data_IF_502845472690
#
_entry.id   IF_502845472690
#
_cell.length_a   1.000
_cell.length_b   1.000
_cell.length_c   1.000
_cell.angle_alpha   90.00
_cell.angle_beta   90.00
_cell.angle_gamma   90.00
#
_symmetry.space_group_name_H-M   'P 1'
#
loop_
_entity.id
_entity.type
_entity.pdbx_description
1 polymer ?
#
# COMPACT_ATOMS: atom_id res chain seq x y z
N UNK A 1 -18.51 -0.33 13.35
CA UNK A 1 -18.75 -1.61 13.73
C UNK A 1 -19.94 -2.73 13.18
N UNK A 2 -21.23 -2.39 13.45
CA UNK A 2 -22.27 -3.19 12.80
C UNK A 2 -22.05 -2.86 11.11
N UNK A 3 -21.83 -2.05 10.48
CA UNK A 3 -21.59 -2.18 8.90
C UNK A 3 -20.33 -3.00 8.81
N UNK A 4 -19.62 -3.13 9.64
CA UNK A 4 -18.35 -4.26 8.68
C UNK A 4 -18.40 -5.34 9.08
N UNK A 5 -18.95 -5.72 9.99
CA UNK A 5 -19.62 -7.25 10.08
C UNK A 5 -20.69 -7.52 9.11
N UNK A 6 -21.63 -6.53 9.01
CA UNK A 6 -22.66 -6.51 8.07
C UNK A 6 -22.00 -6.90 6.86
N UNK A 7 -21.11 -6.14 6.13
CA UNK A 7 -20.19 -6.40 4.93
C UNK A 7 -19.52 -7.94 5.43
N UNK A 8 -18.76 -7.74 6.28
CA UNK A 8 -17.80 -9.35 6.43
C UNK A 8 -18.69 -10.62 6.24
N UNK A 9 -20.43 -10.72 6.59
CA UNK A 9 -20.94 -11.33 6.55
C UNK A 9 -21.27 -11.59 5.18
N UNK A 10 -21.73 -10.66 4.42
CA UNK A 10 -22.12 -10.58 2.68
C UNK A 10 -20.42 -11.40 2.29
N UNK A 11 -19.62 -10.77 2.21
CA UNK A 11 -18.57 -11.53 1.32
C UNK A 11 -17.94 -12.87 1.33
N UNK A 12 -18.68 -12.80 3.01
CA UNK A 12 -18.37 -14.83 3.18
C UNK A 12 -19.51 -15.29 2.64
N UNK A 13 -20.76 -15.06 2.31
CA UNK A 13 -21.92 -15.67 1.48
C UNK A 13 -21.50 -15.23 -0.11
N UNK A 14 -20.07 -14.87 -0.59
CA UNK A 14 -20.14 -14.57 -2.26
C UNK A 14 -21.26 -13.92 -2.56
N UNK A 15 -21.51 -12.90 -1.78
CA UNK A 15 -22.66 -11.73 -1.95
C UNK A 15 -21.93 -11.00 -3.47
N UNK A 16 -22.14 -11.14 -4.49
CA UNK A 16 -21.61 -10.54 -5.72
C UNK A 16 -21.47 -8.76 -5.46
N UNK A 17 -22.62 -8.26 -4.93
CA UNK A 17 -22.81 -6.70 -4.54
C UNK A 17 -22.03 -5.98 -3.48
N UNK A 18 -22.21 -6.94 -2.98
CA UNK A 18 -20.95 -6.98 -1.82
C UNK A 18 -19.57 -7.37 -2.37
N UNK A 19 -18.97 -7.79 -2.83
CA UNK A 19 -18.13 -7.92 -3.69
C UNK A 19 -17.76 -6.70 -4.95
N UNK A 20 -18.59 -6.37 -5.44
CA UNK A 20 -18.28 -5.18 -6.55
C UNK A 20 -18.26 -3.94 -5.38
N UNK A 21 -18.84 -3.65 -4.40
CA UNK A 21 -18.15 -2.51 -3.88
C UNK A 21 -17.00 -2.63 -3.08
N UNK A 22 -16.77 -3.37 -3.08
CA UNK A 22 -15.32 -3.88 -1.88
C UNK A 22 -14.19 -3.77 -2.75
N UNK A 23 -14.37 -4.25 -4.02
CA UNK A 23 -13.62 -4.41 -5.45
C UNK A 23 -13.57 -3.02 -5.76
N UNK A 24 -14.56 -1.72 -6.05
CA UNK A 24 -14.52 -0.72 -6.37
C UNK A 24 -13.81 0.42 -5.73
N UNK A 25 -14.17 0.44 -4.24
CA UNK A 25 -13.61 0.85 -2.99
C UNK A 25 -12.26 0.58 -2.79
N UNK A 26 -11.74 -0.69 -2.74
CA UNK A 26 -10.32 -1.39 -2.40
C UNK A 26 -9.36 -1.25 -3.53
N UNK A 27 -9.90 -1.64 -4.83
CA UNK A 27 -8.65 -1.51 -5.95
C UNK A 27 -7.96 -0.65 -5.94
N UNK A 28 -8.14 0.75 -6.51
CA UNK A 28 -7.67 1.63 -6.40
C UNK A 28 -6.60 2.03 -5.23
N UNK A 29 -6.55 1.64 -4.00
CA UNK A 29 -6.03 1.61 -2.53
C UNK A 29 -5.03 0.41 -2.73
N UNK A 30 -5.41 -0.53 -2.85
CA UNK A 30 -4.39 -1.52 -3.15
C UNK A 30 -3.59 -1.65 -4.20
N UNK A 31 -3.87 -1.36 -5.51
CA UNK A 31 -3.22 -0.81 -6.85
C UNK A 31 -2.04 0.00 -6.09
N UNK A 32 -2.10 1.53 -5.93
CA UNK A 32 -1.28 2.19 -5.45
C UNK A 32 -0.07 1.47 -4.56
N UNK A 33 -0.71 0.82 -3.37
CA UNK A 33 -0.10 0.30 -2.24
C UNK A 33 1.18 -0.67 -2.62
N UNK A 34 0.79 -1.56 -3.96
CA UNK A 34 1.33 -2.50 -4.67
C UNK A 34 2.02 -1.55 -5.31
N UNK A 35 1.86 -0.67 -6.23
CA UNK A 35 2.69 -0.18 -7.32
C UNK A 35 3.57 0.91 -6.63
N UNK A 36 3.69 1.18 -5.66
CA UNK A 36 4.76 2.14 -4.92
C UNK A 36 6.10 0.67 -4.58
N UNK A 37 5.83 -0.35 -4.64
CA UNK A 37 6.83 -1.52 -4.48
C UNK A 37 7.29 -2.12 -5.26
N UNK A 38 6.50 -2.33 -6.06
CA UNK A 38 6.71 -3.43 -7.57
C UNK A 38 7.02 -2.03 -8.78
N UNK A 39 8.25 -2.51 -9.72
CA UNK A 39 8.75 -1.67 -10.23
C UNK A 39 7.86 -1.38 -11.84
N UNK A 40 7.56 -2.45 -11.71
CA UNK A 40 6.29 -2.34 -13.54
C UNK A 40 4.72 -2.99 -13.03
N UNK A 41 4.43 -2.13 -13.95
CA UNK A 41 2.82 -1.19 -13.82
C UNK A 41 1.95 -2.74 -13.86
N UNK A 42 2.32 -3.64 -15.23
CA UNK A 42 1.65 -4.98 -15.37
C UNK A 42 1.63 -6.02 -14.65
N UNK A 43 2.81 -5.53 -13.64
CA UNK A 43 3.32 -6.85 -11.96
C UNK A 43 1.85 -6.50 -11.58
N UNK A 44 1.92 -4.64 -10.84
CA UNK A 44 1.32 -4.53 -10.01
C UNK A 44 -0.29 -4.31 -10.67
N UNK A 45 -0.83 -4.40 -11.46
CA UNK A 45 -2.08 -4.55 -11.92
C UNK A 45 -1.81 -5.92 -11.66
N UNK A 46 -1.03 -7.30 -12.42
CA UNK A 46 -1.60 -8.13 -11.77
C UNK A 46 -1.52 -9.15 -10.43
N UNK A 47 -0.73 -8.45 -9.45
CA UNK A 47 -0.50 -8.61 -8.27
C UNK A 47 -2.00 -7.89 -7.34
N UNK A 48 -2.55 -7.18 -7.84
CA UNK A 48 -3.56 -6.34 -7.57
C UNK A 48 -5.11 -7.03 -7.57
N UNK A 49 -5.37 -7.66 -8.81
CA UNK A 49 -5.86 -9.10 -8.98
C UNK A 49 -6.07 -10.00 -8.36
N UNK A 50 -4.93 -10.51 -8.27
CA UNK A 50 -4.57 -11.91 -7.51
C UNK A 50 -4.80 -11.50 -5.95
N UNK A 51 -4.79 -10.46 -5.69
CA UNK A 51 -5.07 -9.88 -4.14
C UNK A 51 -6.60 -10.43 -3.85
N UNK A 52 -7.28 -9.75 -4.94
CA UNK A 52 -9.22 -10.23 -4.56
C UNK A 52 -8.91 -11.62 -4.80
N UNK A 53 -8.59 -12.05 -6.03
CA UNK A 53 -8.89 -13.68 -5.93
C UNK A 53 -8.60 -14.27 -4.79
N UNK A 54 -7.44 -14.13 -4.11
CA UNK A 54 -7.06 -14.42 -2.69
C UNK A 54 -8.26 -14.24 -2.12
N UNK A 55 -8.74 -13.25 -1.54
CA UNK A 55 -9.59 -12.86 -0.83
C UNK A 55 -10.89 -13.54 -1.15
N UNK A 56 -11.49 -13.59 -2.33
CA UNK A 56 -12.30 -14.36 -2.65
C UNK A 56 -12.52 -15.76 -2.46
N UNK A 57 -11.68 -16.62 -2.39
CA UNK A 57 -10.81 -18.18 -2.15
C UNK A 57 -11.34 -18.13 -0.84
N UNK A 58 -10.68 -16.97 0.20
CA UNK A 58 -9.90 -17.43 1.16
C UNK A 58 -11.92 -16.58 2.03
N UNK A 59 -12.44 -15.95 1.57
CA UNK A 59 -13.79 -15.29 2.11
C UNK A 59 -14.45 -16.55 3.66
N UNK A 60 -14.68 -17.49 2.78
CA UNK A 60 -15.34 -18.42 3.56
C UNK A 60 -14.59 -18.83 5.08
N UNK A 61 -13.64 -18.84 4.52
CA UNK A 61 -12.86 -19.03 6.22
C UNK A 61 -12.58 -17.97 6.94
N UNK A 62 -12.85 -16.52 6.30
CA UNK A 62 -12.01 -15.38 7.08
C UNK A 62 -13.48 -15.34 8.31
N UNK A 63 -12.76 -15.36 9.27
CA UNK A 63 -13.48 -14.74 10.76
C UNK A 63 -13.29 -13.44 10.99
N UNK A 64 -14.26 -12.57 11.17
CA UNK A 64 -14.91 -11.30 11.25
C UNK A 64 -14.04 -11.20 12.73
N UNK A 65 -13.38 -10.83 13.17
CA UNK A 65 -12.37 -10.31 14.83
C UNK A 65 -12.60 -8.97 15.16
N UNK A 66 -13.35 -8.14 14.47
CA UNK A 66 -13.38 -6.25 15.22
C UNK A 66 -12.73 -5.55 14.00
N UNK A 67 -11.91 -6.58 13.11
CA UNK A 67 -11.18 -5.67 12.09
C UNK A 67 -11.83 -5.53 10.99
N UNK A 68 -11.73 -4.18 10.20
CA UNK A 68 -12.29 -3.69 8.99
C UNK A 68 -11.84 -4.62 7.78
N UNK A 69 -12.30 -4.95 6.75
CA UNK A 69 -12.45 -5.50 5.68
C UNK A 69 -11.00 -5.02 5.36
N UNK A 70 -10.70 -3.34 4.99
CA UNK A 70 -9.27 -3.02 4.57
C UNK A 70 -8.77 -3.44 5.30
N UNK A 71 -8.19 -3.85 6.80
CA UNK A 71 -7.27 -4.27 7.31
C UNK A 71 -6.80 -5.56 6.90
N UNK A 72 -7.96 -6.44 6.60
CA UNK A 72 -7.84 -7.95 5.67
C UNK A 72 -7.39 -8.39 4.60
N UNK A 73 -8.28 -7.29 3.82
CA UNK A 73 -7.24 -6.93 2.06
C UNK A 73 -5.91 -6.36 2.10
N UNK A 74 -5.62 -5.32 2.80
CA UNK A 74 -4.22 -5.35 3.28
C UNK A 74 -3.57 -6.19 3.28
N UNK A 75 -3.45 -7.08 4.45
CA UNK A 75 -2.92 -7.98 4.66
C UNK A 75 -2.21 -9.07 3.49
N UNK A 76 -3.61 -9.08 2.89
CA UNK A 76 -3.24 -10.28 1.98
C UNK A 76 -2.41 -9.76 0.81
N UNK A 77 -2.68 -8.65 0.60
CA UNK A 77 -1.59 -7.33 -0.67
C UNK A 77 0.18 -7.54 -0.18
N UNK A 78 -0.02 -6.80 1.31
CA UNK A 78 1.29 -6.79 1.52
C UNK A 78 2.19 -8.98 1.79
N UNK A 79 1.26 -9.80 1.94
CA UNK A 79 1.88 -11.33 1.63
C UNK A 79 2.25 -11.12 0.36
N UNK A 80 1.46 -10.43 -0.39
CA UNK A 80 1.98 -10.95 -2.21
C UNK A 80 2.78 -10.38 -2.22
N UNK A 81 2.93 -8.83 -2.02
CA UNK A 81 4.24 -8.49 -1.81
C UNK A 81 5.28 -9.31 -1.54
N UNK A 82 5.34 -9.52 -0.32
CA UNK A 82 6.78 -9.73 0.53
C UNK A 82 6.87 -11.25 -1.01
N UNK A 83 5.82 -12.34 -0.89
CA UNK A 83 6.36 -13.22 -1.78
C UNK A 83 6.60 -12.96 -2.80
N UNK A 84 6.05 -12.18 -3.87
CA UNK A 84 6.69 -11.38 -5.16
C UNK A 84 8.41 -11.04 -5.04
N UNK A 85 8.72 -10.86 -3.70
CA UNK A 85 10.31 -10.26 -3.45
C UNK A 85 10.95 -10.94 -3.42
N UNK A 86 10.20 -12.32 -2.70
CA UNK A 86 11.08 -13.20 -2.13
C UNK A 86 11.66 -13.83 -3.85
N UNK A 87 10.35 -14.51 -4.55
CA UNK A 87 10.91 -15.02 -5.43
C UNK A 87 11.62 -14.93 -6.43
N UNK A 88 11.84 -13.28 -6.84
CA UNK A 88 12.41 -12.07 -7.61
C UNK A 88 13.74 -11.34 -6.81
N UNK A 89 15.15 -12.43 -6.78
CA UNK A 89 15.90 -11.46 -6.00
C UNK A 89 16.75 -10.38 -6.83
N UNK A 90 16.47 -10.71 -8.20
CA UNK A 90 17.05 -10.10 -9.27
C UNK A 90 16.44 -8.48 -9.17
N UNK A 91 14.98 -8.39 -9.18
CA UNK A 91 14.21 -7.34 -9.16
C UNK A 91 14.57 -6.46 -8.28
N UNK A 92 15.50 -5.75 -8.26
CA UNK A 92 16.13 -4.39 -7.57
C UNK A 92 14.63 -3.38 -7.85
N UNK A 93 13.69 -3.66 -6.23
CA UNK A 93 12.86 -2.49 -6.39
C UNK A 93 13.01 -1.32 -6.61
N UNK A 94 12.50 -0.78 -7.72
CA UNK A 94 12.61 1.16 -7.96
C UNK A 94 11.27 0.88 -7.83
N UNK A 95 10.49 2.23 -6.77
CA UNK A 95 9.29 2.56 -7.14
C UNK A 95 8.60 2.77 -8.34
N UNK A 96 7.44 2.79 -8.86
CA UNK A 96 6.82 3.25 -10.13
C UNK A 96 6.35 4.20 -10.43
N UNK A 97 7.60 5.34 -9.43
CA UNK A 97 6.89 6.91 -9.73
C UNK A 97 7.45 7.59 -10.57
N UNK A 98 8.36 6.60 -11.78
CA UNK A 98 8.34 6.99 -12.84
C UNK A 98 7.39 7.35 -14.19
N UNK A 99 6.48 6.18 -14.00
CA UNK A 99 5.25 6.16 -14.85
C UNK A 99 3.89 6.35 -14.49
N UNK A 100 3.99 6.95 -13.51
CA UNK A 100 2.46 7.97 -12.72
C UNK A 100 2.07 8.88 -13.56
N UNK A 101 2.83 9.87 -14.32
CA UNK A 101 2.74 10.87 -14.72
C UNK A 101 2.83 11.02 -16.05
N UNK A 102 2.23 10.35 -17.05
CA UNK A 102 2.50 10.44 -18.40
C UNK A 102 1.46 11.56 -19.05
N UNK A 103 -0.01 10.97 -18.82
CA UNK A 103 -0.86 11.71 -19.59
C UNK A 103 -1.28 13.40 -19.40
N UNK A 104 -0.65 14.20 -18.75
CA UNK A 104 -1.57 15.64 -18.43
C UNK A 104 -0.36 16.84 -18.02
N UNK A 105 0.78 16.74 -17.88
CA UNK A 105 1.64 17.82 -17.58
C UNK A 105 2.59 18.28 -18.24
N UNK A 106 3.03 19.50 -18.36
CA UNK A 106 4.30 20.29 -19.43
C UNK A 106 5.47 19.55 -19.11
N UNK A 107 6.46 19.57 -20.49
CA UNK A 107 7.90 18.72 -20.38
C UNK A 107 8.42 19.34 -18.73
N UNK A 108 8.28 20.75 -18.57
CA UNK A 108 8.99 21.61 -17.46
C UNK A 108 8.58 21.27 -15.98
N UNK A 109 7.23 21.11 -15.96
CA UNK A 109 6.63 20.27 -14.93
C UNK A 109 6.59 19.16 -14.16
N UNK A 110 6.90 17.92 -15.72
CA UNK A 110 7.63 16.87 -15.75
C UNK A 110 8.81 16.62 -15.18
N UNK A 111 9.56 17.20 -15.86
CA UNK A 111 10.93 17.01 -15.15
C UNK A 111 11.20 17.65 -14.04
N UNK A 112 10.80 18.72 -13.37
CA UNK A 112 10.78 18.81 -11.83
C UNK A 112 9.70 17.81 -11.02
N UNK A 113 8.76 17.72 -11.43
CA UNK A 113 7.78 16.28 -10.79
C UNK A 113 8.77 14.89 -10.88
N UNK A 114 9.71 14.83 -11.82
CA UNK A 114 10.41 13.71 -11.90
C UNK A 114 11.35 13.85 -11.17
N UNK A 115 12.20 14.94 -10.67
CA UNK A 115 13.16 15.21 -9.64
C UNK A 115 12.80 14.78 -8.23
N UNK A 116 11.87 15.41 -7.94
CA UNK A 116 11.13 15.46 -6.70
C UNK A 116 10.79 14.05 -6.15
N UNK A 117 10.28 13.26 -7.47
CA UNK A 117 9.80 11.96 -6.98
C UNK A 117 11.10 11.04 -6.86
N UNK A 118 11.77 11.29 -7.35
CA UNK A 118 13.84 10.14 -7.69
C UNK A 118 13.97 11.00 -5.94
N UNK A 119 14.07 12.20 -6.17
CA UNK A 119 14.41 12.33 -4.49
C UNK A 119 13.62 11.65 -3.16
N UNK A 120 12.41 11.44 -3.42
CA UNK A 120 11.56 10.76 -2.50
C UNK A 120 11.86 9.61 -2.70
N UNK A 121 12.01 8.97 -3.66
CA UNK A 121 12.04 7.54 -3.78
C UNK A 121 13.40 7.53 -3.08
N UNK A 122 14.39 7.70 -3.45
CA UNK A 122 16.28 7.67 -2.84
C UNK A 122 15.77 8.02 -1.08
N UNK A 123 15.42 8.79 -0.56
CA UNK A 123 14.91 9.12 1.06
C UNK A 123 13.74 7.79 1.49
N UNK A 124 12.72 7.18 0.67
CA UNK A 124 12.08 6.30 1.33
C UNK A 124 12.98 5.05 1.03
N UNK A 125 14.46 5.48 0.28
CA UNK A 125 14.83 3.71 0.42
C UNK A 125 15.69 3.58 1.94
N UNK A 126 16.44 5.19 2.44
CA UNK A 126 17.09 4.70 3.54
C UNK A 126 15.88 4.72 4.87
N UNK A 127 14.35 4.54 4.67
CA UNK A 127 13.98 3.76 6.08
C UNK A 127 13.57 2.65 6.65
N UNK A 128 14.07 2.29 7.90
CA UNK A 128 13.84 0.99 8.17
C UNK A 128 12.62 0.16 7.27
N UNK A 129 13.09 -1.40 7.34
CA UNK A 129 11.73 -1.78 6.71
C UNK A 129 9.93 -1.74 7.17
N UNK A 130 10.34 -1.48 8.98
CA UNK A 130 9.13 -1.21 9.13
C UNK A 130 8.74 0.40 9.20
N UNK A 131 9.73 0.97 9.33
CA UNK A 131 9.00 2.81 8.55
C UNK A 131 8.40 2.62 6.98
N UNK A 132 9.13 2.46 6.61
CA UNK A 132 8.48 2.14 5.28
C UNK A 132 7.47 1.35 5.13
N UNK A 133 6.89 0.49 5.44
CA UNK A 133 5.57 -0.09 5.78
C UNK A 133 4.65 0.79 6.20
N UNK A 134 4.77 1.30 7.34
CA UNK A 134 3.97 2.46 7.95
C UNK A 134 3.06 3.30 6.99
N UNK A 135 4.61 4.07 6.20
CA UNK A 135 4.30 5.04 5.16
C UNK A 135 3.91 5.09 4.08
N UNK A 136 3.74 3.83 3.63
CA UNK A 136 3.31 3.02 2.62
C UNK A 136 2.18 2.73 2.85
N UNK A 137 1.72 1.84 3.41
CA UNK A 137 0.09 1.89 4.08
C UNK A 137 -0.70 3.04 4.57
N UNK A 138 0.06 4.25 5.17
CA UNK A 138 -0.77 5.42 5.77
C UNK A 138 -1.06 5.95 4.27
N UNK A 139 -0.01 6.36 3.89
CA UNK A 139 0.13 7.27 2.23
C UNK A 139 -0.47 6.79 0.68
N UNK A 140 -0.15 5.27 0.38
CA UNK A 140 -0.30 4.86 -0.41
C UNK A 140 -1.68 3.60 -0.99
N UNK A 141 -1.71 3.07 0.73
CA UNK A 141 -3.08 2.77 0.86
C UNK A 141 -4.12 3.39 1.57
N UNK A 142 -3.80 4.77 1.91
CA UNK A 142 -4.96 5.53 2.60
C UNK A 142 -5.56 5.15 3.56
N UNK A 143 -4.52 4.26 4.80
CA UNK A 143 -5.13 3.33 5.82
C UNK A 143 -5.01 4.36 7.12
N UNK A 144 -5.79 4.42 7.96
CA UNK A 144 -5.91 4.74 9.32
C UNK A 144 -4.72 4.42 10.44
N UNK A 145 -4.00 4.45 11.25
CA UNK A 145 -2.87 4.03 12.25
C UNK A 145 -3.64 2.93 12.96
N UNK A 146 -4.76 2.88 13.26
CA UNK A 146 -5.36 2.04 13.58
C UNK A 146 -5.66 0.35 13.04
N UNK A 147 -5.83 1.03 11.50
CA UNK A 147 -6.17 -0.47 10.75
C UNK A 147 -4.44 -0.66 10.47
N UNK A 148 -3.18 0.26 10.19
CA UNK A 148 -1.96 -0.75 10.26
C UNK A 148 -1.52 -1.15 11.61
N UNK A 149 -2.02 -0.63 12.27
CA UNK A 149 -1.60 -1.35 13.64
C UNK A 149 -2.05 -2.68 13.31
N UNK A 150 -3.11 -2.98 12.91
CA UNK A 150 -3.92 -4.37 12.73
C UNK A 150 -3.23 -5.09 11.73
N UNK A 151 -2.89 -4.51 10.51
CA UNK A 151 -2.27 -5.24 9.55
C UNK A 151 -0.78 -5.55 10.29
N UNK A 152 0.16 -4.97 11.04
CA UNK A 152 1.69 -5.05 11.17
C UNK A 152 1.39 -5.82 12.81
N UNK A 153 0.15 -5.85 13.01
CA UNK A 153 0.38 -6.69 14.90
C UNK A 153 1.12 -5.82 15.39
N UNK A 154 0.94 -4.36 15.60
CA UNK A 154 1.69 -3.51 16.16
C UNK A 154 0.18 -2.98 17.34
N UNK A 155 0.67 -2.13 18.43
CA UNK A 155 -0.35 -0.73 19.02
C UNK A 155 0.07 0.45 17.76
N UNK A 156 -1.52 1.13 18.08
CA UNK A 156 -1.52 1.98 17.60
C UNK A 156 -0.86 2.90 18.07
N UNK A 157 0.10 3.22 19.10
CA UNK A 157 0.76 3.92 19.57
C UNK A 157 2.03 3.74 18.75
N UNK A 158 2.73 2.59 19.11
CA UNK A 158 3.84 2.06 17.70
C UNK A 158 3.66 2.54 16.56
N UNK A 159 2.51 2.71 16.19
CA UNK A 159 2.65 2.47 14.94
C UNK A 159 2.75 4.35 14.58
N UNK A 160 2.16 5.01 15.85
CA UNK A 160 2.39 6.58 15.76
C UNK A 160 3.79 6.93 15.82
N UNK A 161 4.40 6.13 16.57
CA UNK A 161 5.30 6.89 16.87
C UNK A 161 6.60 6.05 15.62
N UNK A 162 6.24 5.23 14.76
CA UNK A 162 6.99 4.53 13.63
C UNK A 162 6.65 5.84 12.72
N UNK A 163 5.45 6.26 12.14
CA UNK A 163 5.46 7.51 11.38
C UNK A 163 5.79 8.57 11.40
N UNK A 164 5.77 9.24 12.58
CA UNK A 164 6.96 10.49 13.50
C UNK A 164 8.00 10.28 12.70
N UNK A 165 8.40 8.92 13.32
CA UNK A 165 10.11 8.86 13.00
C UNK A 165 10.72 8.97 11.34
N UNK A 166 9.73 7.82 10.65
CA UNK A 166 9.56 8.03 9.22
C UNK A 166 9.48 9.18 8.65
N UNK A 167 8.71 10.25 9.04
CA UNK A 167 8.43 11.96 8.91
C UNK A 167 9.52 11.94 8.84
N UNK A 168 10.13 12.35 9.81
CA UNK A 168 11.38 13.00 10.63
C UNK A 168 12.73 12.95 9.14
N UNK A 169 12.72 11.18 9.34
CA UNK A 169 14.05 10.47 8.59
C UNK A 169 14.19 11.26 7.24
N UNK A 170 12.58 11.52 6.70
CA UNK A 170 12.25 11.93 5.21
C UNK A 170 12.43 13.43 5.05
N UNK A 171 11.94 14.09 5.95
CA UNK A 171 11.99 15.37 5.81
C UNK A 171 13.89 15.67 6.04
N UNK A 172 14.68 15.24 6.93
CA UNK A 172 15.96 15.63 7.14
C UNK A 172 16.55 15.13 5.74
N UNK A 173 16.07 14.45 4.85
CA UNK A 173 16.71 13.84 3.58
C UNK A 173 16.72 14.59 2.41
N UNK A 174 15.06 15.02 2.64
CA UNK A 174 14.44 15.91 1.62
C UNK A 174 15.32 17.05 1.61
N UNK A 175 15.34 18.04 2.83
CA UNK A 175 16.28 19.24 3.02
C UNK A 175 17.26 19.53 2.64
N UNK A 176 18.19 18.24 2.67
CA UNK A 176 19.42 18.11 2.12
C UNK A 176 19.72 17.81 0.73
N UNK A 177 19.05 17.52 -0.08
CA UNK A 177 19.10 17.32 -1.04
C UNK A 177 18.83 18.40 -2.11
N UNK A 178 18.07 19.25 -1.06
CA UNK A 178 17.29 20.77 -2.01
C UNK A 178 18.28 21.79 -1.50
N UNK A 179 20.10 21.13 -0.83
CA UNK A 179 20.72 22.05 -0.85
C UNK A 179 22.36 21.79 -1.92
N UNK A 180 22.15 20.81 -2.24
CA UNK A 180 23.15 20.19 -3.36
C UNK A 180 22.94 20.21 -4.43
#
# INVERSE_FOLDING_TARGET
MQKEKTVAQRLKKRDPEAWTKVYEEYFPKIYRYIAVRVSDRVEAEDLTEQVFLSALEACQSFKWRGAPVSSWLFRIARNRVIDYKRTDKSKKTFPLYENITSDTVSPETEAEMNSDVRQLIQAMGQLTPAQRDVIELRFAGGLSNAEVAKILGKSQGAVKVMQHSALAALRKKLSGLRQS
#
